data_IF_799471857316
#
_entry.id   IF_799471857316
#
_cell.length_a   1.000
_cell.length_b   1.000
_cell.length_c   1.000
_cell.angle_alpha   90.00
_cell.angle_beta   90.00
_cell.angle_gamma   90.00
#
_symmetry.space_group_name_H-M   'P 1'
#
loop_
_entity.id
_entity.type
_entity.pdbx_description
1 polymer ?
#
# COMPACT_ATOMS: atom_id res chain seq x y z
N UNK A 1 0.23 1.30 24.42
CA UNK A 1 0.32 0.57 22.91
C UNK A 1 1.64 0.34 22.53
N UNK A 2 1.92 -0.54 22.05
CA UNK A 2 3.33 -1.23 21.25
C UNK A 2 2.71 -1.97 20.44
N UNK A 3 3.70 -1.60 18.96
CA UNK A 3 3.56 -2.53 17.42
C UNK A 3 4.54 -3.82 18.14
N UNK A 4 3.85 -5.01 18.01
CA UNK A 4 4.49 -6.25 18.79
C UNK A 4 5.12 -7.15 17.33
N UNK A 5 4.39 -6.79 16.57
CA UNK A 5 4.36 -7.61 15.32
C UNK A 5 4.43 -6.83 13.94
N UNK A 6 4.75 -7.46 12.89
CA UNK A 6 4.90 -6.89 11.47
C UNK A 6 3.58 -6.78 11.00
N UNK A 7 3.13 -5.67 10.17
CA UNK A 7 1.77 -5.81 9.48
C UNK A 7 1.64 -6.57 7.99
N UNK A 8 0.52 -6.65 7.86
CA UNK A 8 0.82 -7.03 6.06
C UNK A 8 1.48 -6.39 5.64
N UNK A 9 2.26 -6.22 4.73
CA UNK A 9 3.13 -5.43 3.86
C UNK A 9 2.62 -6.03 2.21
N UNK A 10 1.86 -4.14 1.71
CA UNK A 10 1.60 -4.38 0.40
C UNK A 10 2.06 -3.45 -0.15
N UNK A 11 3.14 -3.63 -1.39
CA UNK A 11 3.73 -2.86 -2.25
C UNK A 11 2.95 -1.90 -3.52
N UNK A 12 2.85 -0.75 -3.35
CA UNK A 12 2.25 -0.26 -4.34
C UNK A 12 3.34 0.68 -5.28
N UNK A 13 4.66 0.35 -5.37
CA UNK A 13 5.48 0.83 -6.33
C UNK A 13 4.94 0.62 -7.46
N UNK A 14 4.37 -0.77 -8.28
CA UNK A 14 4.27 -0.50 -9.88
C UNK A 14 2.93 -0.19 -10.03
N UNK A 15 1.95 0.33 -9.00
CA UNK A 15 0.84 1.34 -9.36
C UNK A 15 1.01 2.56 -9.29
N UNK A 16 0.93 3.01 -8.00
CA UNK A 16 0.85 4.17 -6.98
C UNK A 16 2.39 4.61 -7.33
N UNK A 17 3.15 4.29 -7.15
CA UNK A 17 4.87 4.64 -7.46
C UNK A 17 4.82 4.77 -9.09
N UNK A 18 4.42 3.72 -9.91
CA UNK A 18 5.03 4.09 -11.09
C UNK A 18 4.19 5.26 -12.31
N UNK A 19 3.01 5.37 -11.37
CA UNK A 19 1.93 6.31 -12.04
C UNK A 19 2.32 7.82 -11.87
N UNK A 20 3.14 8.10 -10.67
CA UNK A 20 3.88 9.56 -10.39
C UNK A 20 5.32 9.45 -11.13
N UNK A 21 5.89 8.85 -11.83
CA UNK A 21 6.76 8.91 -12.62
C UNK A 21 6.92 10.23 -14.27
N UNK A 22 7.66 10.75 -14.41
CA UNK A 22 7.57 11.71 -15.25
C UNK A 22 7.63 10.55 -16.27
N UNK A 23 9.08 9.74 -16.08
CA UNK A 23 9.19 8.72 -17.57
C UNK A 23 8.66 7.09 -16.56
N UNK A 24 7.54 6.36 -16.69
CA UNK A 24 6.98 5.33 -16.20
C UNK A 24 7.92 4.12 -16.69
N UNK A 25 7.70 3.48 -16.16
CA UNK A 25 8.44 2.36 -16.00
C UNK A 25 8.08 1.17 -17.44
N UNK A 26 9.37 1.04 -18.32
CA UNK A 26 8.78 0.19 -19.57
C UNK A 26 8.82 -1.06 -18.53
N UNK A 27 8.03 -2.26 -19.65
CA UNK A 27 7.67 -3.97 -19.14
C UNK A 27 9.20 -4.46 -18.48
N UNK A 28 10.18 -4.34 -18.80
CA UNK A 28 11.61 -4.83 -18.07
C UNK A 28 12.01 -4.08 -16.77
N UNK A 29 11.58 -3.06 -16.51
CA UNK A 29 12.26 -2.06 -15.09
C UNK A 29 10.72 -2.36 -14.44
N UNK A 30 9.98 -2.67 -14.58
CA UNK A 30 8.14 -3.76 -13.84
C UNK A 30 8.30 -5.00 -13.56
N UNK A 31 9.12 -5.73 -14.46
CA UNK A 31 9.74 -6.99 -13.69
C UNK A 31 10.86 -7.19 -13.27
N UNK A 32 11.49 -6.22 -13.33
CA UNK A 32 12.89 -6.06 -12.14
C UNK A 32 12.45 -5.44 -11.24
N UNK A 33 11.66 -4.57 -10.82
CA UNK A 33 11.03 -4.03 -9.67
C UNK A 33 9.83 -5.55 -8.90
N UNK A 34 9.41 -5.98 -9.28
CA UNK A 34 8.33 -6.94 -9.74
C UNK A 34 9.32 -8.22 -8.39
N UNK A 35 10.47 -8.51 -9.02
CA UNK A 35 11.74 -9.30 -8.66
C UNK A 35 11.99 -9.21 -7.44
N UNK A 36 12.51 -7.88 -7.31
CA UNK A 36 12.77 -7.55 -6.17
C UNK A 36 12.09 -7.03 -4.97
N UNK A 37 10.74 -7.37 -5.36
CA UNK A 37 9.66 -7.01 -4.39
C UNK A 37 9.40 -8.27 -3.23
N UNK A 38 9.47 -9.55 -4.74
CA UNK A 38 9.42 -11.24 -4.01
C UNK A 38 10.17 -11.34 -3.37
N UNK A 39 11.60 -10.71 -3.84
CA UNK A 39 12.91 -11.35 -3.15
C UNK A 39 12.94 -10.50 -2.12
N UNK A 40 12.40 -9.39 -1.61
CA UNK A 40 12.02 -8.42 -0.45
C UNK A 40 11.10 -9.68 0.87
N UNK A 41 10.64 -10.19 0.00
CA UNK A 41 9.47 -10.83 0.62
C UNK A 41 8.12 -10.48 1.17
N UNK A 42 8.00 -9.72 0.20
CA UNK A 42 5.99 -8.82 0.01
C UNK A 42 5.70 -9.82 -0.20
N UNK A 43 4.36 -10.34 0.28
CA UNK A 43 3.31 -11.49 0.23
C UNK A 43 2.50 -10.54 -0.28
N UNK A 44 2.05 -9.34 -0.37
CA UNK A 44 0.86 -8.23 -1.10
C UNK A 44 1.83 -7.86 -2.12
N UNK A 45 1.80 -7.32 -3.32
CA UNK A 45 1.68 -6.61 -4.58
C UNK A 45 1.13 -6.21 -5.64
N UNK A 46 0.66 -4.80 -5.14
CA UNK A 46 -0.49 -4.17 -6.26
C UNK A 46 0.63 -3.91 -7.68
N UNK A 47 -0.20 -4.20 -8.34
CA UNK A 47 0.76 -4.06 -9.86
C UNK A 47 0.35 -3.26 -10.98
N UNK A 48 -0.87 -2.74 -10.65
CA UNK A 48 -1.42 -1.57 -11.53
C UNK A 48 -2.55 -1.84 -11.12
N UNK A 49 -3.33 -0.58 -12.45
CA UNK A 49 -4.64 -0.59 -12.69
C UNK A 49 -5.07 -1.47 -14.84
N UNK A 50 -5.06 -2.60 -14.77
CA UNK A 50 -4.93 -3.52 -16.00
C UNK A 50 -6.01 -3.23 -16.82
N UNK A 51 -7.74 -2.42 -16.75
CA UNK A 51 -8.58 -1.68 -17.40
C UNK A 51 -7.84 -0.60 -17.76
N UNK A 52 -7.34 0.00 -16.69
CA UNK A 52 -6.79 1.83 -17.31
C UNK A 52 -5.96 1.58 -19.07
N UNK A 53 -5.07 0.73 -19.45
CA UNK A 53 -4.25 0.76 -20.27
C UNK A 53 -4.27 -0.97 -20.81
N UNK A 54 -3.38 -0.79 -21.98
CA UNK A 54 -3.74 -1.96 -22.59
C UNK A 54 -1.87 -1.87 -21.85
N UNK A 55 -0.83 -1.18 -21.79
CA UNK A 55 0.30 -1.73 -21.08
C UNK A 55 0.29 -2.36 -20.22
N UNK A 56 -0.71 -1.80 -18.97
CA UNK A 56 -0.49 -2.50 -18.04
C UNK A 56 -1.78 -3.95 -17.66
N UNK A 57 -2.40 -3.70 -18.94
CA UNK A 57 -2.80 -5.36 -19.22
C UNK A 57 -1.99 -6.20 -19.23
N UNK A 58 -1.03 -5.84 -20.68
CA UNK A 58 0.17 -6.86 -21.27
C UNK A 58 1.38 -7.40 -19.88
N UNK A 59 1.65 -6.04 -18.96
CA UNK A 59 2.78 -6.44 -18.06
C UNK A 59 1.67 -7.71 -17.29
N UNK A 60 0.65 -7.38 -17.04
CA UNK A 60 -0.15 -8.33 -15.60
C UNK A 60 0.44 -9.87 -16.19
N UNK A 61 -0.62 -9.77 -17.81
CA UNK A 61 -0.64 -11.09 -18.55
C UNK A 61 1.33 -11.33 -18.77
N UNK A 62 1.67 -10.76 -19.00
CA UNK A 62 3.06 -11.11 -18.83
C UNK A 62 3.81 -12.33 -17.50
N UNK A 63 3.61 -11.55 -16.75
CA UNK A 63 3.52 -12.04 -15.17
C UNK A 63 2.73 -13.53 -14.88
N UNK A 64 1.77 -13.80 -15.33
CA UNK A 64 0.94 -14.96 -15.55
C UNK A 64 1.60 -16.18 -16.23
N UNK A 65 1.47 -15.69 -17.76
CA UNK A 65 2.15 -16.55 -18.76
C UNK A 65 3.25 -16.74 -18.95
N UNK A 66 4.03 -16.06 -18.23
CA UNK A 66 5.44 -16.56 -17.51
C UNK A 66 5.79 -17.57 -16.30
N UNK A 67 4.60 -17.57 -15.51
CA UNK A 67 4.44 -18.25 -14.20
C UNK A 67 5.30 -17.27 -13.00
N UNK A 68 5.81 -16.11 -13.06
CA UNK A 68 6.58 -15.23 -13.05
C UNK A 68 6.15 -15.00 -10.90
N UNK A 69 4.92 -15.07 -10.80
CA UNK A 69 3.94 -15.03 -9.92
C UNK A 69 4.65 -16.17 -8.34
N UNK A 70 4.90 -16.23 -7.66
CA UNK A 70 5.63 -17.23 -6.82
C UNK A 70 4.11 -17.54 -5.84
N UNK A 71 3.46 -19.07 -5.64
CA UNK A 71 2.58 -19.40 -4.76
C UNK A 71 2.15 -19.02 -3.49
N UNK A 72 2.89 -18.18 -2.65
CA UNK A 72 2.82 -17.18 -1.72
C UNK A 72 2.52 -15.92 -1.68
N UNK A 73 2.97 -15.25 -2.72
CA UNK A 73 2.22 -13.77 -3.22
C UNK A 73 1.29 -13.42 -3.91
N UNK A 74 0.23 -12.77 -3.08
CA UNK A 74 -1.26 -12.31 -3.87
C UNK A 74 -0.95 -11.11 -4.76
N UNK A 75 -1.66 -11.03 -5.74
CA UNK A 75 -1.40 -9.75 -6.74
C UNK A 75 -2.53 -9.05 -6.36
N UNK A 76 -2.40 -7.95 -6.37
CA UNK A 76 -3.51 -6.76 -6.13
C UNK A 76 -3.67 -5.90 -7.07
N UNK A 77 -4.82 -5.29 -7.84
CA UNK A 77 -5.22 -5.17 -9.41
C UNK A 77 -6.05 -4.02 -8.19
N UNK A 78 -5.90 -2.58 -9.38
CA UNK A 78 -6.94 -1.48 -9.00
C UNK A 78 -7.85 -1.54 -10.03
N UNK A 79 -9.09 -1.09 -9.66
CA UNK A 79 -10.41 -0.80 -10.34
C UNK A 79 -11.20 0.23 -10.43
N UNK A 80 -11.50 1.14 -10.74
CA UNK A 80 -13.01 1.61 -10.65
C UNK A 80 -14.28 1.12 -10.57
N UNK A 81 -15.26 1.50 -9.42
CA UNK A 81 -16.01 1.26 -9.31
C UNK A 81 -17.25 1.27 -10.95
N UNK A 82 -16.93 0.52 -12.19
CA UNK A 82 -17.52 0.73 -13.51
C UNK A 82 -17.59 -0.73 -13.81
N UNK A 83 -18.69 -0.93 -14.05
CA UNK A 83 -18.63 -2.60 -14.67
C UNK A 83 -17.46 -3.13 -15.66
N UNK A 84 -17.52 -2.02 -16.88
CA UNK A 84 -16.50 -2.42 -17.88
C UNK A 84 -15.45 -2.73 -17.44
N UNK A 85 -14.52 -1.33 -16.51
CA UNK A 85 -13.48 -1.76 -16.56
C UNK A 85 -12.96 -2.78 -15.15
N UNK A 86 -13.87 -3.31 -13.95
CA UNK A 86 -14.08 -4.72 -13.69
C UNK A 86 -14.04 -6.05 -14.19
N UNK A 87 -14.87 -5.91 -15.45
CA UNK A 87 -14.62 -7.33 -16.48
C UNK A 87 -13.30 -6.90 -16.59
N UNK A 88 -13.15 -6.39 -17.19
CA UNK A 88 -11.04 -5.94 -18.05
C UNK A 88 -10.77 -6.33 -16.79
N UNK A 89 -10.52 -6.38 -15.61
CA UNK A 89 -9.87 -6.39 -14.68
C UNK A 89 -9.54 -8.12 -14.58
N UNK A 90 -10.77 -8.74 -14.51
CA UNK A 90 -11.11 -10.30 -14.31
C UNK A 90 -10.93 -10.56 -15.78
N UNK A 91 -10.52 -10.31 -16.83
CA UNK A 91 -9.90 -10.93 -18.15
C UNK A 91 -8.51 -10.38 -17.65
N UNK A 92 -7.87 -9.70 -16.75
CA UNK A 92 -6.51 -9.36 -17.15
C UNK A 92 -6.09 -10.43 -16.05
N UNK A 93 -6.34 -10.73 -14.99
CA UNK A 93 -6.34 -11.54 -13.80
C UNK A 93 -6.21 -12.95 -14.10
N UNK A 94 -7.29 -13.85 -15.31
CA UNK A 94 -7.33 -15.14 -15.50
C UNK A 94 -5.67 -15.55 -15.35
N UNK A 95 -6.20 -16.84 -14.33
CA UNK A 95 -4.98 -18.22 -14.25
C UNK A 95 -4.10 -17.41 -12.98
N UNK A 96 -4.60 -16.47 -12.36
CA UNK A 96 -3.86 -16.06 -10.68
C UNK A 96 -4.57 -16.65 -9.77
N UNK A 97 -3.71 -17.52 -8.90
CA UNK A 97 -4.53 -18.47 -7.77
C UNK A 97 -5.46 -17.70 -6.94
N UNK A 98 -4.44 -16.55 -6.68
CA UNK A 98 -5.12 -15.56 -5.54
C UNK A 98 -4.66 -14.13 -5.59
N UNK A 99 -5.54 -13.67 -6.00
CA UNK A 99 -5.42 -12.01 -5.70
C UNK A 99 -6.55 -11.38 -5.37
N UNK A 100 -6.25 -10.12 -5.40
CA UNK A 100 -6.83 -8.97 -4.24
C UNK A 100 -7.48 -7.73 -5.58
N UNK A 101 -9.05 -7.88 -5.69
CA UNK A 101 -9.47 -6.84 -6.52
C UNK A 101 -9.95 -5.58 -5.81
N UNK A 102 -8.90 -4.41 -6.02
CA UNK A 102 -8.90 -3.13 -5.29
C UNK A 102 -9.91 -2.29 -6.12
N UNK A 103 -11.23 -1.90 -5.48
CA UNK A 103 -12.36 -1.60 -5.53
C UNK A 103 -12.23 -0.07 -5.29
N UNK A 104 -12.37 0.96 -5.75
CA UNK A 104 -12.36 2.42 -4.78
C UNK A 104 -13.34 3.64 -5.36
N UNK A 105 -13.84 4.38 -4.98
CA UNK A 105 -14.64 5.71 -5.43
C UNK A 105 -14.44 6.80 -4.36
N UNK A 106 -14.31 8.07 -4.73
CA UNK A 106 -14.08 9.11 -4.36
C UNK A 106 -15.34 9.60 -2.97
N UNK A 107 -15.06 9.79 -1.63
CA UNK A 107 -15.97 10.01 -0.89
C UNK A 107 -16.05 11.10 0.23
N UNK A 108 -14.71 12.25 -0.27
CA UNK A 108 -15.09 13.51 0.43
C UNK A 108 -16.03 14.47 0.22
N UNK A 109 -16.21 15.52 0.71
CA UNK A 109 -17.17 16.71 0.97
C UNK A 109 -16.99 17.40 -0.49
N UNK A 110 -15.50 17.48 -0.71
CA UNK A 110 -15.43 18.47 -2.03
C UNK A 110 -15.76 17.80 -3.18
N UNK A 111 -15.45 16.30 -3.12
CA UNK A 111 -15.43 15.87 -4.31
C UNK A 111 -16.85 15.26 -4.55
N UNK A 112 -17.79 15.30 -3.54
CA UNK A 112 -19.05 14.95 -3.80
C UNK A 112 -19.89 16.74 -4.13
N UNK A 113 -19.28 17.98 -3.58
CA UNK A 113 -19.72 18.52 -3.71
C UNK A 113 -19.49 19.20 -5.19
N UNK A 114 -18.51 19.39 -5.89
CA UNK A 114 -17.57 19.69 -7.17
C UNK A 114 -17.38 19.30 -8.45
N UNK A 115 -17.44 17.48 -7.70
CA UNK A 115 -16.83 16.90 -8.68
C UNK A 115 -17.89 16.11 -9.54
N UNK A 116 -18.55 15.42 -8.11
CA UNK A 116 -19.66 14.40 -8.76
C UNK A 116 -20.95 14.85 -8.60
N UNK A 117 -21.23 16.09 -7.78
CA UNK A 117 -22.96 17.17 -7.36
C UNK A 117 -23.48 15.71 -6.98
N UNK A 118 -23.59 15.05 -6.66
CA UNK A 118 -23.90 13.60 -5.87
C UNK A 118 -23.89 13.43 -4.29
N UNK A 119 -25.26 12.89 -3.37
CA UNK A 119 -24.89 13.05 -2.33
C UNK A 119 -24.58 11.55 -1.68
N UNK A 120 -24.48 11.66 -0.72
CA UNK A 120 -24.09 10.46 0.23
C UNK A 120 -24.64 9.24 -0.17
N UNK A 121 -25.89 8.81 -0.56
CA UNK A 121 -26.65 7.75 -0.80
C UNK A 121 -26.45 7.71 -1.82
N UNK A 122 -25.75 8.60 -2.69
CA UNK A 122 -25.73 7.97 -4.36
C UNK A 122 -24.07 7.72 -4.57
N UNK A 123 -23.40 8.12 -4.09
CA UNK A 123 -21.66 8.16 -3.64
C UNK A 123 -21.44 6.38 -3.12
N UNK A 124 -22.35 6.14 -2.12
CA UNK A 124 -22.86 4.95 -1.46
C UNK A 124 -23.26 4.06 -1.99
N UNK A 125 -23.81 4.03 -3.23
CA UNK A 125 -24.79 3.11 -4.06
C UNK A 125 -23.43 2.52 -5.20
N UNK A 126 -22.56 3.38 -5.78
CA UNK A 126 -21.82 3.25 -6.44
C UNK A 126 -20.72 2.40 -5.77
N UNK A 127 -19.97 2.22 -4.33
CA UNK A 127 -19.67 1.38 -4.21
C UNK A 127 -20.50 -0.26 -4.06
N UNK A 128 -21.01 -0.32 -3.22
CA UNK A 128 -22.58 -1.31 -3.24
C UNK A 128 -22.26 -1.96 -4.93
N UNK A 129 -22.55 -1.16 -5.38
CA UNK A 129 -22.82 -1.52 -7.05
C UNK A 129 -21.72 -2.35 -7.66
N UNK A 130 -20.43 -1.63 -7.24
CA UNK A 130 -19.08 -2.01 -7.69
C UNK A 130 -18.86 -3.67 -6.95
N UNK A 131 -19.30 -3.57 -5.82
CA UNK A 131 -19.18 -4.71 -5.07
C UNK A 131 -20.01 -5.70 -5.58
N UNK A 132 -20.71 -6.12 -6.28
CA UNK A 132 -21.78 -6.84 -6.84
C UNK A 132 -21.53 -6.86 -7.98
N UNK A 133 -20.46 -6.20 -8.79
CA UNK A 133 -19.52 -5.97 -9.92
C UNK A 133 -18.79 -7.34 -9.92
N UNK A 134 -17.71 -7.02 -8.77
CA UNK A 134 -17.43 -7.79 -8.70
C UNK A 134 -17.54 -9.09 -8.11
N UNK A 135 -18.54 -9.33 -7.07
CA UNK A 135 -19.38 -10.99 -6.42
C UNK A 135 -19.57 -11.66 -8.26
N UNK A 136 -20.09 -10.80 -8.94
CA UNK A 136 -20.74 -11.57 -10.57
C UNK A 136 -19.45 -11.60 -10.81
N UNK A 137 -18.59 -11.41 -11.56
CA UNK A 137 -17.18 -11.75 -12.51
C UNK A 137 -16.59 -12.50 -11.56
N UNK A 138 -16.36 -12.73 -10.18
CA UNK A 138 -15.54 -13.73 -9.90
C UNK A 138 -15.71 -15.28 -9.69
N UNK A 139 -17.65 -15.33 -10.03
CA UNK A 139 -17.82 -16.64 -10.47
C UNK A 139 -17.19 -17.25 -11.82
N UNK A 140 -16.76 -16.69 -12.55
CA UNK A 140 -16.10 -17.27 -14.00
C UNK A 140 -14.83 -17.65 -13.26
N UNK A 141 -13.93 -16.96 -12.19
CA UNK A 141 -12.54 -17.10 -11.78
C UNK A 141 -12.25 -18.29 -11.18
N UNK A 142 -11.48 -18.78 -11.21
CA UNK A 142 -11.27 -20.46 -10.98
C UNK A 142 -10.33 -19.83 -9.84
N UNK A 143 -9.01 -18.95 -9.12
CA UNK A 143 -8.64 -18.67 -8.18
C UNK A 143 -9.67 -17.96 -6.72
N UNK A 144 -8.44 -18.31 -5.96
CA UNK A 144 -9.32 -17.19 -4.93
C UNK A 144 -9.37 -15.74 -5.14
N UNK A 145 -10.35 -14.67 -5.07
CA UNK A 145 -10.46 -13.46 -4.61
C UNK A 145 -11.13 -12.64 -3.39
N UNK A 146 -10.15 -12.34 -3.36
CA UNK A 146 -10.89 -11.17 -1.80
C UNK A 146 -10.44 -9.86 -2.36
N UNK A 147 -11.24 -9.02 -1.63
CA UNK A 147 -12.26 -7.69 -2.08
C UNK A 147 -11.44 -6.94 -1.25
N UNK A 148 -10.84 -5.65 -1.67
CA UNK A 148 -10.23 -4.44 -0.93
C UNK A 148 -10.74 -3.65 -1.39
N UNK A 149 -11.79 -2.38 -0.77
CA UNK A 149 -12.58 -1.09 -0.94
C UNK A 149 -11.36 -0.05 -0.26
N UNK A 150 -11.70 0.80 -1.07
CA UNK A 150 -11.05 2.09 -0.45
C UNK A 150 -11.98 3.71 -0.15
N UNK A 151 -12.41 3.96 0.52
CA UNK A 151 -13.47 5.85 0.53
C UNK A 151 -11.93 6.36 0.38
N UNK A 152 -11.75 6.67 -1.44
CA UNK A 152 -10.60 7.94 -1.42
C UNK A 152 -11.29 8.67 -0.79
N UNK A 153 -9.86 9.57 -0.48
CA UNK A 153 -10.05 10.76 0.23
C UNK A 153 -10.71 10.49 1.46
N UNK A 154 -10.26 9.74 2.06
CA UNK A 154 -10.88 9.34 3.39
C UNK A 154 -10.21 10.11 4.64
N UNK A 155 -9.24 10.96 4.35
CA UNK A 155 -9.05 12.09 5.00
C UNK A 155 -9.99 13.02 5.14
N UNK A 156 -10.54 13.34 3.92
CA UNK A 156 -11.28 14.53 3.67
C UNK A 156 -12.65 14.55 3.66
N UNK A 157 -13.07 13.04 4.08
CA UNK A 157 -14.70 12.32 4.46
C UNK A 157 -14.81 12.30 5.91
N UNK A 158 -16.15 12.95 5.96
CA UNK A 158 -16.69 12.29 7.41
C UNK A 158 -16.99 10.98 7.94
N UNK A 159 -16.13 10.92 9.13
CA UNK A 159 -16.29 9.70 9.81
C UNK A 159 -17.33 8.68 9.93
N UNK A 160 -18.47 9.52 10.19
CA UNK A 160 -19.94 8.45 9.85
C UNK A 160 -20.49 8.15 8.62
N UNK A 161 -19.71 9.12 7.80
CA UNK A 161 -20.00 8.92 6.58
C UNK A 161 -19.34 7.26 5.74
N UNK A 162 -17.81 7.82 6.36
CA UNK A 162 -16.78 6.65 5.96
C UNK A 162 -17.09 5.31 6.41
N UNK A 163 -17.37 5.17 7.83
CA UNK A 163 -18.31 4.06 8.80
C UNK A 163 -19.40 3.28 7.96
N UNK A 164 -20.03 3.79 7.42
CA UNK A 164 -21.64 3.83 6.78
C UNK A 164 -21.06 3.17 5.40
N UNK A 165 -20.46 3.92 4.38
CA UNK A 165 -19.97 3.58 3.23
C UNK A 165 -19.54 1.99 3.24
N UNK A 166 -17.66 2.05 4.35
CA UNK A 166 -17.27 0.86 4.37
C UNK A 166 -17.98 -0.27 4.86
N UNK A 167 -19.08 0.10 5.50
CA UNK A 167 -19.90 -1.71 6.47
C UNK A 167 -21.50 -1.58 5.47
N UNK A 168 -21.17 -0.83 4.19
CA UNK A 168 -22.26 -1.50 3.28
C UNK A 168 -21.62 -2.35 2.04
N UNK A 169 -20.16 -1.76 2.22
CA UNK A 169 -19.71 -2.55 0.89
C UNK A 169 -18.95 -4.35 2.10
N UNK A 170 -19.02 -4.26 3.43
CA UNK A 170 -18.38 -5.21 4.11
C UNK A 170 -19.31 -6.34 4.36
N UNK A 171 -21.04 -5.80 4.33
CA UNK A 171 -22.16 -6.46 4.62
C UNK A 171 -22.52 -7.02 3.03
N UNK A 172 -22.73 -6.50 1.80
CA UNK A 172 -22.48 -6.72 0.62
C UNK A 172 -21.80 -7.30 -0.24
N UNK A 173 -20.40 -7.73 0.57
CA UNK A 173 -19.67 -8.28 0.07
C UNK A 173 -19.53 -9.33 0.78
N UNK A 174 -20.73 -9.76 2.04
CA UNK A 174 -20.68 -10.91 3.08
C UNK A 174 -19.64 -11.46 3.73
N UNK A 175 -18.80 -10.17 4.34
CA UNK A 175 -17.54 -10.66 4.65
C UNK A 175 -17.71 -11.60 6.29
N UNK A 176 -17.17 -12.56 6.49
CA UNK A 176 -16.98 -13.10 7.49
C UNK A 176 -15.20 -13.39 8.26
N UNK A 177 -15.36 -13.76 9.03
CA UNK A 177 -13.80 -14.24 10.21
C UNK A 177 -12.72 -14.97 9.09
N UNK A 178 -13.72 -15.80 8.21
CA UNK A 178 -13.81 -16.65 7.25
C UNK A 178 -12.98 -16.16 6.24
N UNK A 179 -13.91 -15.24 5.44
CA UNK A 179 -13.78 -14.51 4.54
C UNK A 179 -13.95 -12.96 4.53
N UNK A 180 -12.57 -12.61 5.01
CA UNK A 180 -12.76 -11.07 5.18
C UNK A 180 -12.36 -10.56 4.03
N UNK A 181 -12.64 -8.81 4.36
CA UNK A 181 -12.31 -8.19 3.20
C UNK A 181 -11.21 -7.22 3.75
N UNK A 182 -10.65 -6.35 2.88
CA UNK A 182 -9.75 -5.27 3.38
C UNK A 182 -10.60 -3.96 3.11
N UNK A 183 -10.41 -3.33 4.21
CA UNK A 183 -11.20 -1.86 4.34
C UNK A 183 -9.52 -0.96 4.39
N UNK A 184 -9.30 -0.27 3.16
CA UNK A 184 -7.73 0.76 3.37
C UNK A 184 -8.70 1.86 3.04
N UNK A 185 -8.15 2.73 4.40
CA UNK A 185 -8.41 3.86 4.80
C UNK A 185 -7.16 5.07 4.21
N UNK A 186 -7.43 5.60 3.27
CA UNK A 186 -6.11 6.52 2.64
C UNK A 186 -5.93 7.78 3.07
N UNK A 187 -5.01 8.25 3.25
CA UNK A 187 -4.87 9.70 3.12
C UNK A 187 -4.05 10.25 2.58
N UNK A 188 -5.16 10.00 1.11
CA UNK A 188 -4.76 10.50 -0.15
C UNK A 188 -4.02 11.82 -0.26
N UNK A 189 -4.65 12.86 1.17
CA UNK A 189 -3.43 13.40 1.09
C UNK A 189 -3.38 13.73 2.57
N UNK A 190 -2.60 13.80 3.12
CA UNK A 190 -1.91 14.19 4.38
C UNK A 190 -2.76 15.65 4.77
N UNK A 191 -3.93 15.01 5.16
CA UNK A 191 -4.33 16.55 5.91
C UNK A 191 -4.39 17.15 7.13
N UNK A 192 -4.02 16.62 8.08
CA UNK A 192 -3.88 16.69 9.94
C UNK A 192 -2.49 16.22 9.97
N UNK A 193 -2.29 16.37 11.47
CA UNK A 193 -1.29 15.74 12.22
C UNK A 193 -1.41 14.26 12.26
N UNK A 194 -0.31 13.53 12.82
CA UNK A 194 -0.49 12.01 12.76
C UNK A 194 -1.30 10.96 13.77
N UNK A 195 -1.12 12.28 14.89
CA UNK A 195 -2.08 11.77 15.77
C UNK A 195 -3.41 11.75 15.40
N UNK A 196 -3.98 12.99 14.50
CA UNK A 196 -5.54 13.07 14.57
C UNK A 196 -5.49 11.88 13.26
N UNK A 197 -4.82 11.71 12.06
CA UNK A 197 -5.34 10.39 11.66
C UNK A 197 -5.06 9.21 12.11
N UNK A 198 -4.17 9.01 13.06
CA UNK A 198 -4.59 7.70 13.95
C UNK A 198 -5.76 7.42 14.57
N UNK A 199 -6.01 9.11 15.54
CA UNK A 199 -7.30 8.82 16.17
C UNK A 199 -8.95 8.27 15.79
N UNK A 200 -8.66 8.68 13.89
CA UNK A 200 -9.59 8.60 13.01
C UNK A 200 -9.53 6.99 13.00
N UNK A 201 -8.36 6.18 12.38
CA UNK A 201 -8.34 4.68 12.52
C UNK A 201 -8.97 4.28 13.30
N UNK A 202 -8.49 4.58 14.85
CA UNK A 202 -8.81 4.05 16.36
C UNK A 202 -10.21 4.01 15.95
N UNK A 203 -10.76 5.39 15.87
CA UNK A 203 -12.70 5.32 15.99
C UNK A 203 -13.26 4.31 14.89
N UNK A 204 -12.39 4.56 13.73
CA UNK A 204 -13.17 3.42 12.20
C UNK A 204 -12.54 1.88 13.25
N UNK A 205 -11.77 1.85 13.67
CA UNK A 205 -11.25 0.18 14.63
C UNK A 205 -12.54 0.04 15.37
N UNK A 206 -13.08 0.60 16.25
CA UNK A 206 -13.86 0.66 17.38
C UNK A 206 -15.18 0.58 17.01
N UNK A 207 -15.61 1.08 15.55
CA UNK A 207 -16.87 1.23 15.42
C UNK A 207 -17.83 0.23 14.61
N UNK A 208 -16.40 -0.35 13.62
CA UNK A 208 -16.60 -1.39 13.22
C UNK A 208 -17.69 -2.64 13.38
N UNK A 209 -19.01 -3.01 12.84
CA UNK A 209 -19.49 -4.34 13.29
C UNK A 209 -19.35 -5.11 12.38
N UNK A 210 -18.84 -6.69 13.94
CA UNK A 210 -17.84 -7.81 12.96
C UNK A 210 -16.61 -7.50 12.39
N UNK A 211 -15.76 -6.50 13.28
CA UNK A 211 -14.69 -6.20 13.04
C UNK A 211 -13.58 -7.11 12.85
N UNK A 212 -13.86 -8.58 13.19
CA UNK A 212 -12.77 -9.90 12.89
C UNK A 212 -12.96 -10.15 11.75
N UNK A 213 -13.66 -9.75 10.73
CA UNK A 213 -14.46 -10.03 9.29
C UNK A 213 -13.57 -9.09 8.27
N UNK A 214 -12.42 -7.98 8.73
CA UNK A 214 -12.24 -7.21 8.21
C UNK A 214 -10.51 -7.09 8.14
N UNK A 215 -10.01 -6.69 7.13
CA UNK A 215 -8.48 -6.09 7.57
C UNK A 215 -8.29 -5.01 7.64
N UNK A 216 -8.05 -4.07 8.37
CA UNK A 216 -8.04 -2.97 8.30
C UNK A 216 -6.93 -2.15 8.04
N UNK A 217 -6.73 -1.53 6.95
CA UNK A 217 -5.50 -1.55 5.86
C UNK A 217 -5.21 0.52 6.20
N UNK A 218 -4.10 0.84 5.82
CA UNK A 218 -3.88 2.05 5.66
C UNK A 218 -3.25 2.37 4.56
N UNK A 219 -3.06 3.51 4.02
CA UNK A 219 -2.70 4.13 2.80
C UNK A 219 -1.97 5.25 2.55
N UNK A 220 -1.14 6.12 4.08
CA UNK A 220 -0.78 7.37 3.74
C UNK A 220 0.28 7.74 2.48
N UNK A 221 0.05 8.69 2.42
CA UNK A 221 0.99 9.76 1.37
C UNK A 221 1.69 10.56 2.74
N UNK A 222 2.83 11.57 1.94
CA UNK A 222 3.57 12.09 2.62
C UNK A 222 3.37 14.12 3.10
N UNK A 223 2.54 13.95 2.36
CA UNK A 223 2.67 15.55 2.08
C UNK A 223 2.89 16.91 3.43
N UNK A 224 2.89 16.26 4.15
CA UNK A 224 3.07 17.00 5.68
C UNK A 224 4.63 16.49 5.50
N UNK A 225 5.36 15.66 4.99
CA UNK A 225 6.50 14.75 5.83
C UNK A 225 6.26 14.06 7.10
N UNK A 226 5.18 13.80 7.31
CA UNK A 226 4.77 12.98 8.66
C UNK A 226 4.21 11.80 8.12
N UNK A 227 4.47 11.27 6.71
CA UNK A 227 3.79 9.95 6.74
C UNK A 227 4.58 8.55 7.35
N UNK A 228 5.62 8.38 7.92
CA UNK A 228 6.05 7.66 8.77
C UNK A 228 4.89 7.64 9.91
N UNK A 229 5.10 8.57 10.48
CA UNK A 229 5.03 9.04 12.17
C UNK A 229 3.15 8.50 11.90
N UNK A 230 2.61 9.15 10.98
CA UNK A 230 0.69 8.49 10.66
C UNK A 230 0.99 7.19 10.49
N UNK A 231 1.63 6.49 9.98
CA UNK A 231 1.88 4.53 9.74
C UNK A 231 1.85 4.14 11.18
N UNK A 232 2.90 4.17 11.72
CA UNK A 232 3.52 3.59 13.29
C UNK A 232 2.15 4.01 14.36
N UNK A 233 1.78 5.21 14.21
CA UNK A 233 0.60 5.89 15.05
C UNK A 233 -0.61 4.68 14.48
N UNK A 234 -1.44 5.05 13.32
CA UNK A 234 -2.28 4.10 12.84
C UNK A 234 -1.98 2.80 12.74
N UNK A 235 -0.76 2.03 13.28
CA UNK A 235 -0.49 0.62 13.47
C UNK A 235 -0.88 0.64 14.77
N UNK A 236 -0.35 1.32 15.53
CA UNK A 236 -0.92 1.28 17.43
C UNK A 236 -2.38 1.81 17.86
N UNK A 237 -3.04 2.37 16.63
CA UNK A 237 -4.60 2.25 16.39
C UNK A 237 -5.11 1.42 15.97
N UNK A 238 -4.48 0.79 15.38
CA UNK A 238 -5.31 -0.82 14.99
C UNK A 238 -5.32 -1.37 14.00
N UNK A 239 -4.38 -0.77 12.75
CA UNK A 239 -4.55 -1.15 11.32
C UNK A 239 -3.96 -2.42 11.51
N UNK A 240 -3.97 -3.49 10.60
CA UNK A 240 -3.16 -4.47 10.15
C UNK A 240 -2.27 -4.64 9.01
N UNK A 241 -2.64 -3.94 8.07
CA UNK A 241 -1.81 -4.05 6.94
C UNK A 241 -1.62 -2.68 6.66
N UNK A 242 -0.49 -1.96 5.57
CA UNK A 242 0.07 -0.67 5.64
C UNK A 242 0.63 -1.46 3.73
N UNK A 243 -0.39 -0.26 3.06
CA UNK A 243 0.22 0.16 1.79
C UNK A 243 1.58 1.64 1.61
N UNK A 244 2.20 0.95 0.59
CA UNK A 244 3.65 2.09 0.78
C UNK A 244 4.62 1.34 -0.47
N UNK A 245 5.35 2.49 -0.45
CA UNK A 245 6.64 1.74 -1.51
C UNK A 245 7.86 1.98 -0.59
N UNK A 246 8.92 1.37 -1.41
CA UNK A 246 10.26 1.16 -1.21
C UNK A 246 10.59 3.32 -1.52
N UNK A 247 11.67 3.41 -0.59
CA UNK A 247 11.83 4.57 -0.13
C UNK A 247 10.76 6.02 -0.64
N UNK A 248 9.77 5.29 -0.52
CA UNK A 248 8.43 6.47 -0.34
C UNK A 248 8.32 7.18 -2.30
N UNK A 249 8.60 6.91 -2.79
CA UNK A 249 8.13 7.07 -4.13
C UNK A 249 6.64 6.86 -4.47
N UNK A 250 6.31 7.97 -5.36
CA UNK A 250 4.67 8.53 -5.21
C UNK A 250 4.28 9.69 -5.58
N UNK A 251 3.23 10.09 -5.58
CA UNK A 251 2.57 11.52 -6.57
C UNK A 251 3.22 12.39 -5.06
N UNK A 252 3.27 13.92 -5.73
CA UNK A 252 3.38 14.69 -5.22
C UNK A 252 4.64 14.76 -4.33
N UNK A 253 4.66 14.56 -2.89
CA UNK A 253 6.18 14.01 -1.64
C UNK A 253 5.92 12.51 -1.71
N UNK A 254 5.39 11.83 -2.13
CA UNK A 254 5.41 10.53 -2.36
C UNK A 254 4.56 10.11 -1.39
N UNK A 255 4.33 8.36 -1.09
CA UNK A 255 3.67 7.46 -0.19
C UNK A 255 4.85 7.21 0.50
N UNK A 256 4.09 6.41 1.96
CA UNK A 256 4.65 6.23 2.95
C UNK A 256 5.87 5.22 2.07
N UNK A 257 6.51 5.63 3.17
CA UNK A 257 8.39 4.72 2.49
C UNK A 257 8.48 3.57 3.98
N UNK A 258 7.86 2.39 3.36
CA UNK A 258 7.82 1.02 3.60
C UNK A 258 9.03 0.22 4.71
N UNK A 259 10.27 0.80 4.08
CA UNK A 259 11.72 0.59 3.98
C UNK A 259 12.09 1.48 5.31
N UNK A 260 11.58 2.47 5.34
CA UNK A 260 11.78 2.92 6.77
C UNK A 260 10.67 2.73 7.82
N UNK A 261 9.61 2.18 7.77
CA UNK A 261 9.23 1.58 8.89
C UNK A 261 8.89 0.29 9.00
N UNK A 262 10.07 -0.27 8.34
CA UNK A 262 10.35 -1.45 8.59
C UNK A 262 11.89 -1.60 9.19
N UNK A 263 12.71 -0.54 9.27
CA UNK A 263 13.98 -0.25 9.81
C UNK A 263 13.45 0.64 11.17
N UNK A 264 12.51 1.14 11.20
CA UNK A 264 12.34 1.54 12.53
C UNK A 264 11.86 0.37 13.90
N UNK A 265 11.01 -0.63 13.17
CA UNK A 265 10.27 -1.76 14.12
C UNK A 265 11.65 -2.44 14.07
N UNK A 266 12.55 -2.76 13.28
CA UNK A 266 13.71 -3.40 13.77
C UNK A 266 14.59 -2.79 14.58
N UNK A 267 14.93 -1.55 14.62
CA UNK A 267 15.37 -0.83 15.93
C UNK A 267 14.84 -0.88 17.14
N UNK A 268 13.46 -1.24 17.34
CA UNK A 268 13.14 -1.79 18.16
C UNK A 268 12.94 -2.84 18.56
N UNK A 269 13.58 -3.78 17.64
CA UNK A 269 13.71 -5.47 17.69
C UNK A 269 12.16 -6.16 17.90
N UNK A 270 11.37 -5.67 16.53
CA UNK A 270 10.71 -6.12 16.18
C UNK A 270 10.49 -6.68 14.78
N UNK A 271 10.67 -7.87 14.34
CA UNK A 271 11.47 -8.38 13.16
C UNK A 271 10.29 -7.91 11.77
N UNK A 272 10.38 -7.12 10.90
CA UNK A 272 9.74 -6.29 10.36
C UNK A 272 9.04 -7.61 9.03
N UNK A 273 9.44 -8.89 8.99
CA UNK A 273 9.33 -10.29 7.86
C UNK A 273 9.47 -9.44 6.35
N UNK A 274 10.55 -9.29 6.70
CA UNK A 274 11.45 -8.19 5.07
C UNK A 274 12.48 -8.85 5.38
N UNK A 275 13.34 -9.13 3.77
CA UNK A 275 14.54 -9.50 3.62
C UNK A 275 15.29 -8.06 3.80
N UNK A 276 15.63 -7.06 4.08
CA UNK A 276 15.95 -5.81 3.94
C UNK A 276 17.57 -5.58 4.24
N UNK A 277 18.14 -6.46 4.22
CA UNK A 277 19.42 -6.20 4.96
C UNK A 277 20.72 -5.76 3.44
N UNK A 278 20.46 -6.09 2.25
CA UNK A 278 21.10 -4.86 1.40
C UNK A 278 20.53 -3.95 0.82
N UNK A 279 20.05 -2.96 1.97
CA UNK A 279 19.87 -1.56 1.20
C UNK A 279 20.35 -0.71 0.26
N UNK A 280 21.75 -1.00 -0.10
CA UNK A 280 22.54 -0.65 -1.77
C UNK A 280 21.80 -1.17 -2.77
N UNK A 281 22.03 -2.52 -2.82
CA UNK A 281 20.89 -3.55 -4.12
C UNK A 281 19.49 -3.09 -3.95
N UNK A 282 18.60 -2.38 -3.02
CA UNK A 282 16.81 -1.79 -3.27
C UNK A 282 17.47 -0.38 -3.42
N UNK A 283 18.21 0.38 -3.14
CA UNK A 283 18.60 1.81 -3.51
C UNK A 283 18.70 1.37 -5.23
N UNK A 284 19.87 0.97 -5.58
CA UNK A 284 20.33 0.42 -6.98
C UNK A 284 19.18 0.43 -7.95
N UNK A 285 18.51 -0.73 -7.69
CA UNK A 285 17.37 -0.95 -8.11
C UNK A 285 16.17 0.07 -8.34
N UNK A 286 15.73 0.51 -7.22
CA UNK A 286 14.75 1.82 -7.51
C UNK A 286 15.46 2.99 -7.99
N UNK A 287 16.44 3.42 -8.21
CA UNK A 287 17.37 4.80 -8.82
C UNK A 287 17.15 4.24 -10.03
N UNK A 288 17.22 3.16 -10.59
CA UNK A 288 17.42 2.38 -11.99
C UNK A 288 15.83 2.37 -12.88
N UNK A 289 14.71 1.78 -11.88
CA UNK A 289 13.39 1.71 -12.38
C UNK A 289 12.67 2.61 -12.28
N UNK A 290 12.99 3.83 -10.99
CA UNK A 290 12.34 4.94 -11.08
C UNK A 290 12.58 5.78 -12.09
N UNK A 291 14.01 5.82 -12.33
CA UNK A 291 14.97 7.07 -12.85
C UNK A 291 14.99 7.97 -12.08
N UNK A 292 14.82 8.20 -10.44
CA UNK A 292 15.13 8.76 -10.05
C UNK A 292 15.74 9.37 -8.61
N UNK A 293 16.83 9.80 -8.39
CA UNK A 293 18.04 9.95 -7.61
C UNK A 293 17.50 9.26 -6.16
N UNK A 294 17.85 8.54 -4.81
CA UNK A 294 17.50 8.88 -3.98
C UNK A 294 18.03 10.13 -3.04
N UNK A 295 17.39 10.75 -1.91
CA UNK A 295 17.85 11.82 -1.56
C UNK A 295 19.31 11.28 -0.79
N UNK A 296 20.13 12.04 -0.96
CA UNK A 296 21.34 11.89 -0.01
C UNK A 296 21.10 12.04 1.63
N UNK A 297 20.51 12.24 1.92
CA UNK A 297 20.07 12.33 3.59
C UNK A 297 19.03 11.57 3.83
N UNK A 298 18.25 10.47 2.72
CA UNK A 298 17.24 10.01 2.45
C UNK A 298 17.52 8.91 4.44
N UNK A 299 16.08 8.75 5.45
CA UNK A 299 17.04 7.86 6.04
C UNK A 299 16.88 6.52 5.83
N UNK A 300 18.01 5.99 6.64
CA UNK A 300 18.74 4.63 6.50
C UNK A 300 19.75 4.22 5.18
N UNK A 301 18.81 4.79 3.60
CA UNK A 301 19.22 4.58 2.37
C UNK A 301 20.26 5.64 2.42
N UNK A 302 20.05 7.01 2.41
CA UNK A 302 20.90 7.73 1.83
C UNK A 302 22.60 7.79 1.94
N UNK A 303 23.37 8.26 1.11
CA UNK A 303 24.58 8.21 1.08
C UNK A 303 25.28 8.98 2.16
N UNK A 304 24.93 10.00 2.66
CA UNK A 304 25.05 10.64 3.47
C UNK A 304 24.63 10.04 5.19
N UNK A 305 23.77 9.43 5.17
CA UNK A 305 23.50 8.64 6.15
C UNK A 305 24.60 7.69 6.99
N UNK A 306 25.90 6.97 6.45
CA UNK A 306 27.01 6.48 6.94
C UNK A 306 28.24 7.48 7.08
N UNK A 307 28.07 8.96 6.75
CA UNK A 307 29.04 9.40 6.95
C UNK A 307 29.07 10.32 7.65
N UNK A 308 30.31 10.66 8.56
CA UNK A 308 30.57 11.86 9.61
C UNK A 308 31.59 12.70 9.38
N UNK A 309 31.36 13.66 9.25
CA UNK A 309 32.44 14.86 9.01
C UNK A 309 32.71 15.73 10.18
N UNK A 310 32.71 15.50 11.15
CA UNK A 310 32.81 15.85 13.05
C UNK A 310 34.12 14.74 12.95
N UNK A 311 35.06 15.28 13.58
CA UNK A 311 36.35 14.58 13.79
C UNK A 311 36.54 13.68 15.29
N UNK A 312 35.48 14.37 15.90
CA UNK A 312 35.24 13.60 17.16
C UNK A 312 34.10 12.57 17.21
N UNK A 313 33.13 12.58 16.15
CA UNK A 313 32.27 11.41 15.85
C UNK A 313 32.94 10.21 15.21
N UNK A 314 33.63 11.10 13.91
CA UNK A 314 34.63 9.84 13.37
C UNK A 314 35.45 9.32 14.62
N UNK A 315 36.74 9.90 15.40
CA UNK A 315 37.17 9.20 16.68
C UNK A 315 36.25 7.86 17.49
N UNK A 316 34.88 8.62 17.61
CA UNK A 316 33.98 7.62 18.53
C UNK A 316 33.57 6.90 18.13
N UNK A 317 33.08 6.54 16.34
CA UNK A 317 33.02 5.15 15.83
C UNK A 317 34.11 4.24 15.83
N UNK A 318 34.88 5.11 15.36
CA UNK A 318 36.68 3.99 15.29
C UNK A 318 36.56 3.17 16.52
N UNK A 319 36.09 4.04 17.76
CA UNK A 319 36.30 2.86 18.94
C UNK A 319 35.47 2.26 18.88
N UNK A 320 34.56 2.80 18.78
CA UNK A 320 33.23 1.87 18.56
C UNK A 320 32.91 0.68 17.94
N UNK A 321 33.82 0.59 16.80
CA UNK A 321 33.67 -0.16 15.40
C UNK A 321 34.87 -1.34 15.93
N UNK A 322 36.23 -0.92 16.91
CA UNK A 322 37.14 -1.80 17.29
C UNK A 322 36.53 -2.57 18.63
N UNK A 323 35.51 -1.91 19.61
CA UNK A 323 34.96 -2.49 20.52
C UNK A 323 34.41 -3.83 20.18
N UNK A 324 33.29 -3.61 19.08
CA UNK A 324 32.46 -4.73 18.17
C UNK A 324 33.28 -5.59 18.15
N UNK A 325 34.73 -5.59 17.46
CA UNK A 325 35.88 -6.83 16.87
C UNK A 325 36.29 -7.33 18.36
N UNK A 326 36.02 -7.10 19.52
CA UNK A 326 36.48 -7.64 20.53
C UNK A 326 35.80 -8.53 21.38
N UNK A 327 34.35 -8.46 20.88
CA UNK A 327 32.83 -8.95 21.20
C UNK A 327 32.94 -10.18 20.41
N UNK A 328 33.32 -10.48 18.93
CA UNK A 328 33.05 -11.62 18.08
C UNK A 328 34.71 -12.52 18.36
#
# INVERSE_FOLDING_TARGET
KEITHAPIWCSVDLRDGNQALVDPMVVEEKIEMFNLLVKLGFKEIEIGFPAASQIEFDFLRELVDRKMIPDDVVVQVLTQCREHLIKRTFEAIQGIKKAVVHIYNSTSTLQRDVVFHADKDEIRQIAIDGTRMVKKYMQGHTGEIMLEYSPESFTGTELDFALDICTAVQEEWGATPEKKIIINLPATVEMTTPNVYADQIEWMNKHFKNRDSIILSVHPHNDRGTGIAATELALLAGAERVEGTLLGNGERTGNVDILNIAYNMFSQGIDPELEIEDVKEIVEVCERCTKMAVDPRHPYAGKLVFTTFSGSHQDAICKGMQALQKRT
#
